data_IF_588048889855
#
_entry.id   IF_588048889855
#
_cell.length_a   1.000
_cell.length_b   1.000
_cell.length_c   1.000
_cell.angle_alpha   90.00
_cell.angle_beta   90.00
_cell.angle_gamma   90.00
#
_symmetry.space_group_name_H-M   'P 1'
#
loop_
_entity.id
_entity.type
_entity.pdbx_description
1 polymer ?
#
# COMPACT_ATOMS: atom_id res chain seq x y z
N UNK A 1 -9.13 -2.46 -2.37
CA UNK A 1 -7.80 -1.61 -3.13
C UNK A 1 -6.64 -2.52 -4.07
N UNK A 2 -6.33 -3.48 -3.19
CA UNK A 2 -5.37 -4.66 -4.02
C UNK A 2 -5.77 -5.26 -5.11
N UNK A 3 -6.93 -6.09 -4.82
CA UNK A 3 -7.68 -6.58 -5.92
C UNK A 3 -7.61 -5.73 -7.08
N UNK A 4 -8.27 -3.98 -6.96
CA UNK A 4 -8.02 -3.22 -8.05
C UNK A 4 -6.76 -3.12 -8.96
N UNK A 5 -5.69 -2.80 -7.93
CA UNK A 5 -4.56 -2.90 -8.29
C UNK A 5 -3.99 -3.77 -9.42
N UNK A 6 -3.96 -5.01 -8.85
CA UNK A 6 -4.00 -6.50 -9.35
C UNK A 6 -4.59 -6.37 -10.70
N UNK A 7 -5.60 -6.18 -10.75
CA UNK A 7 -6.51 -6.22 -12.33
C UNK A 7 -5.87 -5.07 -13.16
N UNK A 8 -5.34 -3.56 -12.81
CA UNK A 8 -4.62 -2.82 -13.43
C UNK A 8 -3.53 -4.09 -14.13
N UNK A 9 -2.70 -4.10 -13.33
CA UNK A 9 -1.43 -4.94 -13.81
C UNK A 9 -1.73 -5.84 -14.64
N UNK A 10 -2.32 -6.87 -14.51
CA UNK A 10 -2.59 -7.81 -15.49
C UNK A 10 -3.71 -7.48 -16.49
N UNK A 11 -4.20 -6.37 -16.39
CA UNK A 11 -4.76 -5.63 -17.61
C UNK A 11 -3.57 -4.58 -18.95
N UNK A 12 -2.54 -4.47 -17.59
CA UNK A 12 -1.25 -3.86 -18.39
C UNK A 12 -0.38 -4.54 -19.13
N UNK A 13 -0.34 -6.14 -18.71
CA UNK A 13 0.71 -7.44 -19.43
C UNK A 13 0.73 -7.28 -20.92
N UNK A 14 -0.38 -7.06 -21.37
CA UNK A 14 -0.65 -6.89 -23.45
C UNK A 14 -1.20 -8.31 -23.40
N UNK A 15 -1.27 -9.17 -22.77
CA UNK A 15 -1.11 -10.97 -22.91
C UNK A 15 -1.90 -11.40 -21.61
N UNK A 16 -2.72 -12.11 -21.98
CA UNK A 16 -4.09 -13.08 -21.01
C UNK A 16 -2.51 -14.48 -20.69
N UNK A 17 -2.37 -14.07 -18.91
CA UNK A 17 -1.77 -15.27 -18.28
C UNK A 17 -2.57 -16.68 -18.05
N UNK A 18 -2.14 -17.93 -18.71
CA UNK A 18 -2.78 -18.95 -17.90
C UNK A 18 -2.60 -19.30 -16.72
N UNK A 19 -1.96 -18.85 -16.39
CA UNK A 19 -1.72 -18.68 -14.36
C UNK A 19 -1.42 -17.77 -14.14
N UNK A 20 -1.58 -17.42 -12.84
CA UNK A 20 -1.46 -16.25 -11.69
C UNK A 20 -0.80 -16.52 -10.25
N UNK A 21 0.08 -16.69 -10.64
CA UNK A 21 1.24 -17.08 -8.98
C UNK A 21 0.63 -15.96 -8.03
N UNK A 22 0.01 -16.02 -7.25
CA UNK A 22 0.07 -14.78 -5.99
C UNK A 22 0.71 -15.16 -4.72
N UNK A 23 1.42 -13.56 -4.05
CA UNK A 23 2.08 -13.83 -2.88
C UNK A 23 0.79 -14.20 -1.71
N UNK A 24 1.16 -14.93 -0.94
CA UNK A 24 -0.10 -14.69 0.45
C UNK A 24 -0.77 -15.98 0.28
N UNK A 25 -1.47 -16.19 1.09
CA UNK A 25 -2.79 -17.03 1.22
C UNK A 25 -4.16 -16.55 0.83
N UNK A 26 -4.46 -14.98 0.49
CA UNK A 26 -5.50 -14.96 -0.25
C UNK A 26 -5.68 -14.74 -1.11
N UNK A 27 -6.35 -15.30 -2.06
CA UNK A 27 -6.91 -14.57 -3.58
C UNK A 27 -7.98 -13.84 -3.96
N UNK A 28 -6.93 -12.33 -3.56
CA UNK A 28 -7.84 -11.29 -4.15
C UNK A 28 -7.75 -11.03 -5.47
N UNK A 29 -6.93 -11.84 -6.33
CA UNK A 29 -7.09 -11.47 -7.40
C UNK A 29 -8.51 -11.89 -8.43
N UNK A 30 -9.11 -13.34 -7.89
CA UNK A 30 -10.28 -14.11 -8.00
C UNK A 30 -10.37 -14.40 -9.71
N UNK A 31 -9.62 -14.94 -10.65
CA UNK A 31 -9.90 -15.24 -11.84
C UNK A 31 -9.88 -16.80 -12.24
N UNK A 32 -10.05 -17.29 -11.01
CA UNK A 32 -10.00 -18.63 -11.53
C UNK A 32 -8.71 -19.43 -11.94
N UNK A 33 -7.40 -19.14 -12.21
CA UNK A 33 -6.57 -19.55 -12.51
C UNK A 33 -5.03 -19.04 -11.75
N UNK A 34 -5.87 -18.33 -10.79
CA UNK A 34 -4.79 -17.98 -9.44
C UNK A 34 -4.09 -19.27 -8.42
N UNK A 35 -3.15 -19.45 -8.35
CA UNK A 35 -2.52 -19.99 -7.38
C UNK A 35 -1.23 -19.23 -6.34
N UNK A 36 -2.46 -19.47 -5.14
CA UNK A 36 -1.64 -18.58 -4.07
C UNK A 36 -0.58 -19.54 -3.00
N UNK A 37 0.60 -18.51 -2.91
CA UNK A 37 1.94 -18.94 -2.36
C UNK A 37 2.69 -17.93 -1.07
N UNK A 38 2.28 -18.30 -0.38
CA UNK A 38 2.43 -18.31 1.34
C UNK A 38 4.47 -18.08 0.92
N UNK A 39 4.70 -17.30 1.20
CA UNK A 39 6.19 -16.40 1.06
C UNK A 39 6.39 -16.99 0.17
N UNK A 40 5.72 -16.55 -0.89
CA UNK A 40 6.13 -16.95 -2.51
C UNK A 40 7.48 -15.91 -3.29
N UNK A 41 7.58 -15.01 -2.80
CA UNK A 41 8.70 -13.93 -2.79
C UNK A 41 10.36 -14.80 -2.75
N UNK A 42 10.13 -15.23 -1.58
CA UNK A 42 11.18 -16.11 -1.60
C UNK A 42 11.34 -17.76 -1.69
N UNK A 43 10.24 -18.01 -2.57
CA UNK A 43 10.58 -19.31 -3.34
C UNK A 43 10.00 -19.30 -5.04
N UNK A 44 9.32 -18.35 -4.98
CA UNK A 44 8.77 -18.30 -7.06
C UNK A 44 9.59 -17.17 -7.24
N UNK A 45 10.81 -17.28 -8.29
CA UNK A 45 11.10 -16.88 -9.37
C UNK A 45 10.02 -15.40 -10.08
N UNK A 46 8.69 -15.92 -10.13
CA UNK A 46 8.01 -14.66 -10.68
C UNK A 46 7.21 -14.19 -9.91
N UNK A 47 7.14 -14.35 -8.91
CA UNK A 47 6.84 -13.31 -7.57
C UNK A 47 7.57 -12.57 -6.99
N UNK A 48 9.27 -13.27 -6.96
CA UNK A 48 10.16 -12.36 -6.70
C UNK A 48 10.28 -11.24 -7.67
N UNK A 49 10.64 -11.31 -9.02
CA UNK A 49 10.74 -10.85 -9.96
C UNK A 49 9.52 -9.37 -9.55
N UNK A 50 8.27 -10.07 -9.36
CA UNK A 50 7.10 -8.59 -9.58
C UNK A 50 6.94 -8.09 -7.86
N UNK A 51 7.84 -8.79 -6.86
CA UNK A 51 7.71 -7.90 -5.47
C UNK A 51 8.53 -7.06 -5.76
N UNK A 52 10.00 -7.18 -6.53
CA UNK A 52 11.05 -6.00 -6.93
C UNK A 52 10.82 -5.24 -8.04
N UNK A 53 9.75 -5.09 -8.46
CA UNK A 53 9.22 -4.16 -9.61
C UNK A 53 8.33 -3.29 -8.86
N UNK A 54 7.14 -4.17 -7.84
CA UNK A 54 6.47 -2.78 -7.20
C UNK A 54 6.97 -2.47 -6.11
N UNK A 55 8.01 -2.92 -5.67
CA UNK A 55 8.75 -1.78 -4.27
C UNK A 55 9.87 -1.06 -4.86
N UNK A 56 10.50 -1.42 -6.39
CA UNK A 56 11.19 -0.14 -6.74
C UNK A 56 10.18 0.75 -7.14
N UNK A 57 9.64 0.86 -8.16
CA UNK A 57 8.50 1.64 -8.03
C UNK A 57 7.82 2.03 -7.78
N UNK A 58 7.12 1.46 -6.78
CA UNK A 58 6.07 2.54 -5.28
C UNK A 58 7.48 3.13 -4.36
N UNK A 59 8.43 2.74 -4.28
CA UNK A 59 9.49 4.04 -3.61
C UNK A 59 10.26 4.93 -4.62
N UNK A 60 10.45 4.78 -5.68
CA UNK A 60 10.14 6.15 -6.80
C UNK A 60 8.92 7.02 -6.56
N UNK A 61 8.03 6.47 -6.35
CA UNK A 61 6.62 7.32 -6.34
C UNK A 61 6.78 8.55 -5.15
N UNK A 62 7.31 7.54 -4.43
CA UNK A 62 7.03 8.39 -2.56
C UNK A 62 8.46 9.21 -2.76
N UNK A 63 9.44 8.99 -3.47
CA UNK A 63 10.44 9.91 -3.25
C UNK A 63 10.05 11.22 -3.67
N UNK A 64 9.00 11.01 -5.30
CA UNK A 64 8.83 12.15 -5.88
C UNK A 64 7.98 12.91 -5.00
N UNK A 65 7.33 12.23 -4.60
CA UNK A 65 5.75 13.14 -3.48
C UNK A 65 6.65 13.80 -2.10
N UNK A 66 8.20 13.31 -1.94
CA UNK A 66 8.75 14.22 -0.78
C UNK A 66 9.27 15.61 -0.84
N UNK A 67 9.29 15.61 -2.12
CA UNK A 67 9.20 17.30 -2.71
C UNK A 67 8.34 18.23 -2.31
N UNK A 68 7.19 17.54 -2.94
CA UNK A 68 5.42 17.87 -2.06
C UNK A 68 5.05 18.46 -1.26
N UNK A 69 5.30 17.12 -0.25
CA UNK A 69 5.17 16.76 1.25
C UNK A 69 6.30 16.88 1.72
N UNK A 70 7.52 17.84 2.11
CA UNK A 70 8.81 17.59 2.85
C UNK A 70 8.51 17.39 4.07
N UNK A 71 7.49 17.99 4.90
CA UNK A 71 7.66 17.35 5.96
C UNK A 71 7.16 16.08 6.76
N UNK A 72 6.60 15.03 6.00
CA UNK A 72 6.53 13.89 6.10
C UNK A 72 7.40 12.87 6.22
N UNK A 73 8.83 13.23 5.48
CA UNK A 73 10.38 12.44 5.30
C UNK A 73 9.79 10.73 4.47
N UNK A 74 9.00 11.57 2.99
CA UNK A 74 8.17 10.14 2.36
C UNK A 74 9.66 9.88 1.74
N UNK A 75 10.98 10.44 1.63
CA UNK A 75 12.27 9.70 0.74
C UNK A 75 13.05 8.43 1.61
N UNK A 76 12.68 8.74 2.91
CA UNK A 76 12.93 8.04 3.95
C UNK A 76 12.10 7.06 4.11
N UNK A 77 11.13 7.00 4.54
CA UNK A 77 9.94 6.21 5.43
C UNK A 77 9.23 5.74 4.14
N UNK A 78 9.21 6.09 2.58
CA UNK A 78 8.27 5.42 2.05
C UNK A 78 6.74 5.42 2.37
N UNK A 79 6.51 6.31 3.59
CA UNK A 79 5.40 6.64 3.89
C UNK A 79 4.59 5.10 5.49
N UNK A 80 5.84 4.93 5.38
CA UNK A 80 5.39 3.71 6.90
C UNK A 80 6.02 4.90 7.86
N UNK A 81 5.38 4.31 9.33
CA UNK A 81 4.86 5.29 9.99
C UNK A 81 6.51 5.30 10.67
N UNK A 82 7.32 5.97 10.36
CA UNK A 82 8.68 6.44 11.22
C UNK A 82 8.30 7.62 12.08
N UNK A 83 9.63 7.84 13.38
CA UNK A 83 9.39 8.52 13.66
C UNK A 83 8.95 10.21 13.66
N UNK A 84 9.86 10.29 12.45
CA UNK A 84 9.86 11.25 11.97
C UNK A 84 8.15 11.85 11.17
N UNK A 85 7.67 10.61 10.47
CA UNK A 85 6.76 11.01 9.66
C UNK A 85 5.58 10.93 11.12
N UNK A 86 5.26 10.21 12.17
CA UNK A 86 4.16 10.63 12.96
C UNK A 86 4.78 11.70 14.02
N UNK A 87 5.80 12.39 13.99
CA UNK A 87 6.00 13.57 14.05
C UNK A 87 5.10 14.83 13.41
N UNK A 88 6.00 14.75 12.33
CA UNK A 88 4.93 15.15 11.66
C UNK A 88 3.16 15.03 11.29
N UNK A 89 2.84 14.14 11.09
CA UNK A 89 1.28 13.69 11.39
C UNK A 89 0.69 14.50 12.34
N UNK A 90 1.35 14.35 13.36
CA UNK A 90 0.91 14.98 14.91
C UNK A 90 1.14 16.26 15.02
N UNK A 91 1.90 16.88 14.36
CA UNK A 91 1.67 18.52 14.20
C UNK A 91 1.17 19.17 12.92
N UNK A 92 1.31 18.62 12.00
CA UNK A 92 0.52 19.21 10.76
C UNK A 92 -1.26 18.57 10.37
N UNK A 93 -1.14 17.45 10.79
CA UNK A 93 -2.25 16.66 10.65
C UNK A 93 -1.87 15.79 8.94
N UNK A 94 -2.90 14.62 8.42
CA UNK A 94 -2.74 14.50 7.05
C UNK A 94 -2.43 15.19 6.01
N UNK A 95 -1.73 14.48 4.67
CA UNK A 95 -1.69 14.54 3.73
C UNK A 95 -2.45 14.36 2.90
N UNK A 96 -2.86 14.97 1.38
CA UNK A 96 -4.36 14.54 0.82
C UNK A 96 -3.34 12.70 -0.27
N UNK A 97 -2.07 12.68 0.09
CA UNK A 97 -1.96 11.09 -0.12
C UNK A 97 -1.59 9.94 1.42
N UNK A 98 -2.25 10.37 2.38
CA UNK A 98 -2.21 9.84 3.49
C UNK A 98 -3.61 8.85 3.56
N UNK A 99 -3.28 7.53 3.90
CA UNK A 99 -4.59 6.62 4.15
C UNK A 99 -5.27 7.01 4.91
N UNK A 100 -6.32 7.87 4.83
CA UNK A 100 -7.23 8.77 5.75
C UNK A 100 -7.90 7.36 6.68
N UNK A 101 -8.27 6.36 6.58
CA UNK A 101 -8.95 5.52 6.83
C UNK A 101 -8.17 4.78 7.85
N UNK A 102 -7.08 4.57 8.45
CA UNK A 102 -6.20 3.94 8.76
C UNK A 102 -6.26 4.26 10.59
N UNK A 103 -6.65 3.05 11.28
CA UNK A 103 -6.34 3.55 12.59
C UNK A 103 -6.10 4.56 13.43
N UNK A 104 -4.48 4.25 12.79
CA UNK A 104 -3.57 5.44 13.78
C UNK A 104 -3.81 6.93 13.32
N UNK A 105 -4.97 7.52 11.70
CA UNK A 105 -5.15 8.43 12.02
C UNK A 105 -6.27 9.13 13.07
N UNK A 106 -6.65 8.45 13.76
CA UNK A 106 -7.90 8.60 14.72
C UNK A 106 -7.83 9.49 16.10
N UNK A 107 -6.22 9.71 16.10
CA UNK A 107 -6.09 10.79 17.37
C UNK A 107 -5.28 11.90 16.89
N UNK A 108 -4.64 12.14 15.37
CA UNK A 108 -4.51 13.49 14.55
C UNK A 108 -5.36 13.93 14.71
N UNK A 109 -4.38 15.87 14.55
CA UNK A 109 -5.20 16.85 14.06
C UNK A 109 -5.40 17.41 13.13
N UNK A 110 -6.41 17.33 12.52
CA UNK A 110 -6.83 17.55 10.88
C UNK A 110 -7.00 19.10 10.56
N UNK A 111 -6.33 19.12 9.16
CA UNK A 111 -5.81 20.23 8.81
C UNK A 111 -7.10 20.62 7.64
N UNK A 112 -8.64 20.66 7.70
CA UNK A 112 -9.42 21.31 6.84
C UNK A 112 -9.90 19.49 6.03
N UNK A 113 -8.90 18.75 5.91
CA UNK A 113 -9.43 17.41 5.14
C UNK A 113 -10.33 16.62 5.98
N UNK A 114 -11.81 16.40 4.83
CA UNK A 114 -12.60 15.69 5.54
C UNK A 114 -11.84 14.23 6.17
N UNK A 115 -12.78 13.68 7.44
CA UNK A 115 -12.26 13.07 7.85
C UNK A 115 -12.93 11.53 7.29
N UNK A 116 -12.34 10.40 6.80
CA UNK A 116 -13.09 8.94 6.85
C UNK A 116 -13.56 8.61 7.69
N UNK A 117 -14.53 8.24 8.08
CA UNK A 117 -15.25 7.71 8.90
C UNK A 117 -15.66 6.41 8.74
N UNK A 118 -14.73 5.44 9.35
CA UNK A 118 -15.52 4.09 8.83
C UNK A 118 -16.92 3.76 9.16
N UNK A 119 -17.77 2.92 8.29
CA UNK A 119 -18.99 2.47 8.75
C UNK A 119 -18.77 1.60 9.60
N UNK A 120 -17.99 0.88 10.07
CA UNK A 120 -17.63 -0.55 10.59
C UNK A 120 -16.58 -0.78 11.22
N UNK A 121 -16.33 -0.86 12.60
CA UNK A 121 -14.89 -1.06 13.32
C UNK A 121 -14.74 -2.07 12.83
N UNK A 122 -13.47 -2.45 12.01
CA UNK A 122 -12.67 -4.08 11.74
C UNK A 122 -11.95 -3.36 12.66
N UNK A 123 -11.78 -4.79 13.71
CA UNK A 123 -11.13 -5.17 15.12
C UNK A 123 -9.71 -4.80 14.34
N UNK A 124 -8.64 -4.62 15.13
CA UNK A 124 -7.28 -4.23 15.11
C UNK A 124 -6.52 -5.35 14.88
N UNK A 125 -5.49 -5.39 14.19
CA UNK A 125 -4.22 -7.34 14.34
C UNK A 125 -3.85 -7.54 15.46
N UNK A 126 -4.41 -6.11 16.68
CA UNK A 126 -4.22 -6.57 18.07
C UNK A 126 -5.24 -6.88 19.14
N UNK A 127 -5.92 -7.32 18.20
CA UNK A 127 -7.35 -7.48 19.69
C UNK A 127 -7.55 -9.40 18.94
#
# INVERSE_FOLDING_TARGET
AQRLAADRALAGLGVEPDRVLLDGNWDFVGRGNTTTVVKGDATCLSIAAASIVAKVTRDRIMRAESTSYPWYDFDENKGYPSPIHRSALATMGPSAIHRRSWVFMDHLVWNGLRRFVRPDAQGTLFD
#
